data_IF_631956050534
#
_entry.id   IF_631956050534
#
_cell.length_a   1.000
_cell.length_b   1.000
_cell.length_c   1.000
_cell.angle_alpha   90.00
_cell.angle_beta   90.00
_cell.angle_gamma   90.00
#
_symmetry.space_group_name_H-M   'P 1'
#
loop_
_entity.id
_entity.type
_entity.pdbx_description
1 polymer ?
#
# COMPACT_ATOMS: atom_id res chain seq x y z
N UNK A 1 -10.96 -8.71 -7.50
CA UNK A 1 -12.49 -9.46 -8.66
C UNK A 1 -13.22 -11.23 -7.80
N UNK A 2 -14.79 -10.66 -8.45
CA UNK A 2 -15.47 -11.49 -7.78
C UNK A 2 -15.30 -13.04 -8.34
N UNK A 3 -15.75 -14.14 -7.36
CA UNK A 3 -15.61 -15.47 -7.89
C UNK A 3 -16.37 -15.91 -9.12
N UNK A 4 -17.86 -14.62 -9.56
CA UNK A 4 -18.22 -15.15 -10.67
C UNK A 4 -17.55 -14.38 -11.52
N UNK A 5 -17.00 -13.44 -12.13
CA UNK A 5 -16.17 -13.06 -12.89
C UNK A 5 -15.21 -13.96 -13.42
N UNK A 6 -14.43 -14.79 -12.13
CA UNK A 6 -13.17 -15.49 -13.14
C UNK A 6 -14.21 -17.42 -14.00
N UNK A 7 -15.31 -17.17 -13.13
CA UNK A 7 -16.08 -18.54 -14.05
C UNK A 7 -16.12 -18.36 -15.64
N UNK A 8 -16.34 -16.72 -16.13
CA UNK A 8 -16.01 -16.98 -17.26
C UNK A 8 -14.66 -17.13 -17.99
N UNK A 9 -13.47 -16.99 -17.32
CA UNK A 9 -12.36 -17.28 -17.68
C UNK A 9 -12.04 -18.72 -17.78
N UNK A 10 -12.94 -19.77 -16.95
CA UNK A 10 -12.49 -21.44 -16.84
C UNK A 10 -13.15 -21.87 -17.70
N UNK A 11 -14.00 -21.12 -18.62
CA UNK A 11 -14.51 -21.73 -20.07
C UNK A 11 -13.59 -21.38 -21.44
N UNK A 12 -12.83 -20.37 -21.51
CA UNK A 12 -12.08 -20.07 -22.15
C UNK A 12 -10.73 -21.09 -22.58
N UNK A 13 -10.41 -21.70 -23.63
CA UNK A 13 -9.51 -22.26 -24.10
C UNK A 13 -8.48 -22.07 -24.87
N UNK A 14 -7.99 -20.50 -24.26
CA UNK A 14 -6.72 -19.92 -24.68
C UNK A 14 -5.98 -19.89 -23.22
N UNK A 15 -5.01 -19.81 -23.71
CA UNK A 15 -3.47 -19.10 -22.36
C UNK A 15 -4.21 -17.95 -21.36
N UNK A 16 -3.91 -18.28 -20.35
CA UNK A 16 -4.64 -16.84 -19.47
C UNK A 16 -3.73 -16.27 -18.27
N UNK A 17 -2.93 -15.56 -18.03
CA UNK A 17 -2.05 -15.12 -17.36
C UNK A 17 -2.73 -13.68 -16.66
N UNK A 18 -3.05 -13.86 -15.14
CA UNK A 18 -3.78 -12.75 -14.70
C UNK A 18 -2.24 -11.41 -13.98
N UNK A 19 -2.88 -9.90 -14.15
CA UNK A 19 -1.90 -9.32 -13.94
C UNK A 19 -2.47 -8.22 -12.80
N UNK A 20 -1.92 -8.23 -11.62
CA UNK A 20 -1.72 -7.79 -10.49
C UNK A 20 -3.09 -8.04 -9.40
N UNK A 21 -3.24 -9.34 -9.75
CA UNK A 21 -4.41 -10.24 -9.24
C UNK A 21 -4.25 -11.52 -9.28
N UNK A 22 -4.91 -12.67 -8.48
CA UNK A 22 -4.74 -14.00 -8.69
C UNK A 22 -6.30 -14.46 -8.71
N UNK A 23 -6.22 -15.78 -8.46
CA UNK A 23 -7.25 -16.63 -8.07
C UNK A 23 -6.97 -18.16 -8.08
N UNK A 24 -7.70 -19.08 -6.97
CA UNK A 24 -7.44 -19.96 -6.59
C UNK A 24 -7.78 -21.12 -7.84
N UNK A 25 -8.01 -20.66 -9.18
CA UNK A 25 -7.98 -22.30 -10.13
C UNK A 25 -6.38 -22.51 -10.38
N UNK A 26 -6.50 -23.92 -10.32
CA UNK A 26 -5.74 -24.65 -11.05
C UNK A 26 -5.36 -24.25 -12.76
N UNK A 27 -4.17 -23.92 -13.25
CA UNK A 27 -4.07 -23.48 -14.28
C UNK A 27 -3.86 -22.07 -14.89
N UNK A 28 -4.29 -21.41 -14.46
CA UNK A 28 -4.15 -19.94 -14.10
C UNK A 28 -3.01 -19.03 -13.85
N UNK A 29 -2.10 -18.86 -14.32
CA UNK A 29 -1.02 -17.85 -14.17
C UNK A 29 -1.00 -16.31 -13.69
N UNK A 30 -0.52 -15.99 -12.41
CA UNK A 30 -1.00 -14.91 -12.30
C UNK A 30 0.64 -13.94 -12.57
N UNK A 31 0.81 -13.08 -12.41
CA UNK A 31 1.98 -11.99 -12.06
C UNK A 31 1.39 -10.87 -11.03
N UNK A 32 1.92 -10.35 -9.98
CA UNK A 32 1.69 -9.69 -8.97
C UNK A 32 3.19 -8.82 -8.18
N UNK A 33 2.33 -7.83 -7.50
CA UNK A 33 3.13 -7.40 -6.46
C UNK A 33 3.24 -7.73 -5.33
N UNK A 34 4.58 -8.01 -4.54
CA UNK A 34 4.52 -8.16 -3.26
C UNK A 34 4.10 -7.34 -2.10
N UNK A 35 2.93 -7.04 -2.33
CA UNK A 35 2.14 -6.15 -1.87
C UNK A 35 2.05 -6.06 -0.13
N UNK A 36 2.55 -7.79 0.43
CA UNK A 36 2.66 -7.60 2.20
C UNK A 36 3.91 -7.42 2.10
N UNK A 37 5.02 -7.84 1.58
CA UNK A 37 6.19 -7.46 2.11
C UNK A 37 6.70 -5.94 1.91
N UNK A 38 5.81 -4.98 0.62
CA UNK A 38 5.75 -3.81 0.50
C UNK A 38 5.50 -2.81 1.74
N UNK A 39 3.96 -3.58 1.98
CA UNK A 39 3.49 -2.94 3.45
C UNK A 39 4.27 -2.97 4.65
N UNK A 40 4.36 -4.20 4.95
CA UNK A 40 5.46 -4.76 5.88
C UNK A 40 6.62 -3.76 5.98
N UNK A 41 7.25 -3.38 4.92
CA UNK A 41 8.06 -2.41 4.66
C UNK A 41 8.47 -1.32 4.90
N UNK A 42 7.13 -0.40 4.75
CA UNK A 42 6.42 0.49 4.86
C UNK A 42 6.44 0.73 6.29
N UNK A 43 5.43 0.07 7.25
CA UNK A 43 5.04 0.21 8.11
C UNK A 43 6.43 -0.02 8.94
N UNK A 44 7.29 -0.98 9.14
CA UNK A 44 8.90 -0.89 9.58
C UNK A 44 9.63 0.12 9.85
N UNK A 45 9.61 0.59 8.32
CA UNK A 45 10.32 2.21 8.59
C UNK A 45 9.41 3.02 9.36
N UNK A 46 8.02 2.98 9.54
CA UNK A 46 7.70 3.87 10.47
C UNK A 46 7.92 3.98 11.96
N UNK A 47 8.03 2.26 12.26
CA UNK A 47 7.96 2.28 13.74
C UNK A 47 9.35 2.39 13.96
N UNK A 48 10.34 2.65 13.49
CA UNK A 48 11.92 2.56 13.59
C UNK A 48 11.90 4.17 13.53
N UNK A 49 11.16 5.09 12.81
CA UNK A 49 11.13 6.59 12.77
C UNK A 49 10.41 7.25 13.79
N UNK A 50 9.33 6.92 14.12
CA UNK A 50 8.50 7.12 15.22
C UNK A 50 8.54 6.24 16.49
N UNK A 51 8.45 7.55 17.84
CA UNK A 51 8.44 6.64 18.93
C UNK A 51 6.71 6.35 18.99
N UNK A 52 6.20 5.58 18.70
CA UNK A 52 4.97 5.31 18.60
C UNK A 52 4.23 3.63 17.91
N UNK A 53 3.22 3.63 18.17
CA UNK A 53 2.67 2.93 17.50
C UNK A 53 1.82 3.35 15.55
N UNK A 54 2.10 3.05 14.71
CA UNK A 54 1.63 3.67 13.71
C UNK A 54 0.29 3.41 13.28
N UNK A 55 -0.60 4.32 13.14
CA UNK A 55 -1.62 3.91 12.50
C UNK A 55 -2.31 3.44 10.53
N UNK A 56 -3.07 3.18 10.65
CA UNK A 56 -3.27 2.68 9.12
C UNK A 56 -4.42 3.26 8.44
N UNK A 57 -4.74 3.52 7.01
CA UNK A 57 -5.43 4.57 6.45
C UNK A 57 -5.73 3.38 5.53
N UNK A 58 -7.02 2.64 5.89
CA UNK A 58 -7.47 1.52 4.99
C UNK A 58 -8.63 1.98 4.17
N UNK A 59 -7.87 0.95 2.66
CA UNK A 59 -9.72 1.37 2.15
C UNK A 59 -10.75 0.63 2.53
N UNK A 60 -12.11 1.26 2.29
CA UNK A 60 -13.25 1.36 2.48
C UNK A 60 -13.85 0.18 1.55
N UNK A 61 -13.02 0.25 0.18
CA UNK A 61 -13.11 -1.01 -0.94
C UNK A 61 -12.12 -2.63 -1.18
N UNK A 62 -13.24 -3.30 -0.26
CA UNK A 62 -12.19 -4.22 -0.38
C UNK A 62 -11.78 -5.28 -1.89
N UNK A 63 -10.08 -4.75 -1.76
CA UNK A 63 -9.70 -6.00 -3.16
C UNK A 63 -8.31 -6.36 -2.34
N UNK A 64 -8.36 -7.92 -3.25
CA UNK A 64 -7.22 -8.52 -2.74
C UNK A 64 -6.06 -7.87 -2.32
N UNK A 65 -5.56 -6.87 -2.99
CA UNK A 65 -3.89 -6.64 -2.52
C UNK A 65 -3.60 -5.32 -1.65
N UNK A 66 -5.35 -4.81 -1.42
CA UNK A 66 -5.18 -4.39 0.17
C UNK A 66 -5.59 -4.86 0.56
N UNK A 67 -6.01 -5.91 0.80
CA UNK A 67 -6.19 -7.50 1.94
C UNK A 67 -4.58 -7.95 2.32
N UNK A 68 -3.36 -8.26 1.53
CA UNK A 68 -2.36 -7.95 1.49
C UNK A 68 -1.48 -7.08 2.09
N UNK A 69 -1.90 -5.95 1.68
CA UNK A 69 -0.91 -4.91 2.31
C UNK A 69 -1.36 -4.71 4.19
N UNK A 70 -2.81 -5.04 4.22
CA UNK A 70 -3.12 -4.77 5.52
C UNK A 70 -2.78 -5.84 6.27
N UNK A 71 -2.23 -7.33 5.75
CA UNK A 71 -1.53 -8.52 6.46
C UNK A 71 -0.54 -7.77 6.61
N UNK A 72 0.45 -7.45 5.50
CA UNK A 72 1.93 -6.79 5.75
C UNK A 72 1.77 -5.63 7.13
N UNK A 73 0.92 -4.98 7.17
CA UNK A 73 1.31 -3.51 8.23
C UNK A 73 0.82 -4.74 10.01
N UNK A 74 -0.03 -5.15 9.75
CA UNK A 74 -0.27 -6.15 10.93
C UNK A 74 1.62 -7.07 11.34
N UNK A 75 1.54 -7.47 10.36
CA UNK A 75 3.20 -8.64 10.35
C UNK A 75 3.89 -7.59 10.87
N UNK A 76 4.30 -6.26 10.28
CA UNK A 76 5.42 -5.50 11.04
C UNK A 76 5.07 -5.15 12.18
N UNK A 77 4.03 -4.83 12.87
CA UNK A 77 3.54 -4.46 14.07
C UNK A 77 3.67 -5.86 15.17
N UNK A 78 3.41 -6.98 14.92
CA UNK A 78 3.73 -8.45 15.59
C UNK A 78 5.00 -8.30 15.77
N UNK A 79 6.14 -8.21 14.64
CA UNK A 79 7.18 -8.65 14.22
C UNK A 79 8.19 -7.47 15.89
N UNK A 80 7.76 -6.65 15.78
CA UNK A 80 7.97 -5.42 16.53
C UNK A 80 7.62 -5.00 17.72
N UNK A 81 6.67 -6.73 18.36
CA UNK A 81 6.24 -6.70 19.76
C UNK A 81 5.02 -5.51 20.25
N UNK A 82 4.47 -4.67 18.60
CA UNK A 82 3.10 -3.61 19.13
C UNK A 82 2.15 -4.16 19.11
N UNK A 83 1.04 -4.00 19.97
CA UNK A 83 0.13 -4.83 19.98
C UNK A 83 -0.98 -3.91 18.57
N UNK A 84 -1.40 -5.06 18.16
CA UNK A 84 -2.49 -4.93 16.69
C UNK A 84 -3.46 -3.79 17.01
N UNK A 85 -4.01 -4.20 18.62
CA UNK A 85 -5.08 -3.89 19.18
C UNK A 85 -5.09 -2.11 19.66
N UNK A 86 -3.99 -1.81 19.44
CA UNK A 86 -3.29 -0.02 19.67
C UNK A 86 -3.24 0.39 18.72
N UNK A 87 -3.54 0.08 17.11
CA UNK A 87 -3.12 0.83 16.42
C UNK A 87 -4.99 1.42 15.97
N UNK A 88 -4.42 3.09 15.45
CA UNK A 88 -5.81 3.24 15.06
C UNK A 88 -5.79 3.27 13.39
N UNK A 89 -7.10 2.58 13.54
CA UNK A 89 -7.27 2.35 12.11
C UNK A 89 -8.90 3.41 11.35
N UNK A 90 -8.13 3.74 9.98
CA UNK A 90 -9.64 4.83 9.44
C UNK A 90 -10.05 4.13 8.26
N UNK A 91 -10.90 4.02 7.72
CA UNK A 91 -11.73 3.09 6.55
C UNK A 91 -12.26 4.68 5.30
N UNK A 92 -11.60 4.57 4.52
CA UNK A 92 -11.22 5.65 3.57
C UNK A 92 -11.50 5.14 2.31
N UNK A 93 -12.32 5.96 1.39
CA UNK A 93 -12.71 6.09 -0.23
C UNK A 93 -10.72 5.90 -0.65
N UNK A 94 -10.90 5.11 -1.89
CA UNK A 94 -9.97 4.66 -2.68
C UNK A 94 -9.82 5.75 -3.79
N UNK A 95 -9.95 6.56 -3.80
CA UNK A 95 -10.02 8.44 -4.13
C UNK A 95 -8.99 9.02 -3.63
N UNK A 96 -8.45 9.88 -3.96
CA UNK A 96 -8.23 11.17 -3.34
C UNK A 96 -9.38 12.55 -2.85
N UNK A 97 -10.30 12.40 -3.74
CA UNK A 97 -11.17 13.19 -3.20
C UNK A 97 -12.45 12.65 -2.19
N UNK A 98 -13.03 11.35 -2.11
CA UNK A 98 -12.99 10.25 -1.59
C UNK A 98 -12.56 10.69 -0.07
N UNK A 99 -11.55 9.86 -0.34
CA UNK A 99 -10.68 10.00 0.89
C UNK A 99 -9.97 11.47 2.11
N UNK A 100 -10.03 12.44 1.31
CA UNK A 100 -10.19 13.90 1.91
C UNK A 100 -11.67 13.92 2.38
N UNK A 101 -13.12 13.19 1.45
CA UNK A 101 -14.09 13.96 2.67
C UNK A 101 -14.32 12.90 3.61
N UNK A 102 -13.93 11.78 3.66
CA UNK A 102 -14.33 10.70 4.77
C UNK A 102 -13.09 11.31 5.59
N UNK A 103 -11.76 11.43 5.86
CA UNK A 103 -11.05 12.20 6.65
C UNK A 103 -11.27 13.18 7.18
N UNK A 104 -11.37 13.90 6.78
CA UNK A 104 -12.38 15.46 7.47
C UNK A 104 -13.39 15.07 8.07
N UNK A 105 -14.56 14.33 7.80
CA UNK A 105 -15.62 13.83 8.41
C UNK A 105 -14.80 13.51 9.70
N UNK A 106 -13.58 12.36 10.05
CA UNK A 106 -13.47 11.79 11.18
C UNK A 106 -12.59 12.78 11.94
N UNK A 107 -11.98 13.88 11.09
CA UNK A 107 -11.67 15.07 11.58
C UNK A 107 -12.29 15.97 12.97
N UNK A 108 -13.68 15.78 12.22
CA UNK A 108 -14.92 16.80 12.93
C UNK A 108 -15.27 16.23 14.41
N UNK A 109 -15.09 14.84 13.76
CA UNK A 109 -15.69 14.05 15.18
C UNK A 109 -14.49 13.69 16.25
N UNK A 110 -13.59 13.75 16.09
CA UNK A 110 -12.68 14.21 16.75
C UNK A 110 -12.29 12.74 17.21
N UNK A 111 -12.13 11.84 16.19
CA UNK A 111 -11.38 10.27 16.21
C UNK A 111 -10.01 10.70 16.90
N UNK A 112 -9.47 9.60 17.06
CA UNK A 112 -8.31 9.54 18.27
C UNK A 112 -7.28 9.20 16.34
N UNK A 113 -6.32 9.94 16.85
CA UNK A 113 -5.08 10.17 15.66
C UNK A 113 -3.87 9.94 16.04
N UNK A 114 -3.08 8.90 15.26
CA UNK A 114 -1.51 8.68 15.02
C UNK A 114 -0.67 9.26 14.55
N UNK A 115 0.66 9.43 15.24
CA UNK A 115 1.56 10.54 14.49
C UNK A 115 2.20 9.80 13.40
N UNK A 116 1.88 8.55 13.00
CA UNK A 116 1.95 8.60 12.01
C UNK A 116 1.32 7.27 11.29
N UNK A 117 1.09 7.17 9.91
CA UNK A 117 0.23 6.58 9.03
C UNK A 117 0.92 5.88 7.72
N UNK A 118 0.48 4.21 7.59
CA UNK A 118 0.70 3.89 6.62
C UNK A 118 -0.36 3.94 6.11
N UNK A 119 -0.83 4.20 4.90
CA UNK A 119 -1.78 4.14 3.79
C UNK A 119 -2.12 3.18 2.57
N UNK A 120 -2.84 2.07 2.15
CA UNK A 120 -2.97 1.28 1.39
C UNK A 120 -2.64 1.97 -0.29
N UNK A 121 -2.89 3.05 -0.93
CA UNK A 121 -1.91 3.66 -1.57
C UNK A 121 -1.93 4.77 -1.43
N UNK A 122 -1.49 5.65 -2.56
CA UNK A 122 -0.97 7.35 -2.60
C UNK A 122 -2.48 8.00 -2.81
N UNK A 123 -3.53 7.18 -3.38
CA UNK A 123 -4.25 8.67 -3.71
C UNK A 123 -5.55 8.40 -1.98
N UNK A 124 -5.16 7.51 -1.33
CA UNK A 124 -5.81 7.68 0.09
C UNK A 124 -5.03 8.37 0.64
N UNK A 125 -3.64 8.37 0.72
CA UNK A 125 -2.31 9.29 1.73
C UNK A 125 -2.86 10.76 1.43
N UNK A 126 -2.99 10.72 0.05
CA UNK A 126 -2.59 12.17 -0.52
C UNK A 126 -4.24 12.97 -0.01
N UNK A 127 -5.27 12.32 0.05
CA UNK A 127 -6.90 12.71 0.19
C UNK A 127 -6.76 12.84 1.69
N UNK A 128 -6.10 12.22 2.75
CA UNK A 128 -6.13 12.10 4.60
C UNK A 128 -4.95 13.31 4.79
N UNK A 129 -3.81 13.42 3.41
CA UNK A 129 -2.73 14.53 3.76
C UNK A 129 -3.52 15.83 3.93
N UNK A 130 -4.57 16.17 2.60
CA UNK A 130 -5.06 17.29 2.36
C UNK A 130 -6.27 17.71 3.59
N UNK A 131 -7.15 16.75 4.11
CA UNK A 131 -7.75 16.63 5.26
C UNK A 131 -7.09 17.34 6.80
N UNK A 132 -5.65 16.68 6.39
CA UNK A 132 -5.24 17.33 7.93
C UNK A 132 -4.52 18.55 7.77
N UNK A 133 -3.99 18.66 6.60
CA UNK A 133 -3.97 20.06 6.28
C UNK A 133 -4.68 21.13 6.48
N UNK A 134 -6.09 21.02 6.09
CA UNK A 134 -7.23 21.50 6.20
C UNK A 134 -7.93 22.06 7.58
N UNK A 135 -7.44 20.83 7.95
CA UNK A 135 -7.53 21.14 10.04
C UNK A 135 -6.40 21.42 10.49
N UNK A 136 -5.39 22.15 10.05
CA UNK A 136 -3.92 22.56 10.43
C UNK A 136 -2.93 22.20 10.85
N UNK A 137 -3.05 20.64 10.72
CA UNK A 137 -2.11 19.61 10.91
C UNK A 137 -0.60 19.58 9.71
N UNK A 138 0.37 19.76 10.32
CA UNK A 138 1.65 19.95 9.62
C UNK A 138 2.56 18.48 9.28
N UNK A 139 2.59 18.59 8.01
CA UNK A 139 2.84 17.30 7.73
C UNK A 139 4.66 17.29 6.74
N UNK A 140 5.30 16.67 7.39
CA UNK A 140 5.09 15.08 8.70
C UNK A 140 5.19 16.26 9.63
N UNK A 141 5.30 17.44 10.32
CA UNK A 141 5.69 17.52 11.58
C UNK A 141 5.24 16.89 13.31
N UNK A 142 3.52 17.20 12.27
CA UNK A 142 2.53 16.50 13.43
C UNK A 142 2.26 15.07 13.01
N UNK A 143 2.12 14.71 11.82
CA UNK A 143 1.89 13.35 10.89
C UNK A 143 2.68 12.80 10.15
N UNK A 144 3.25 11.98 9.92
CA UNK A 144 3.64 11.39 8.64
C UNK A 144 3.26 10.23 7.81
N UNK A 145 3.32 10.27 7.04
CA UNK A 145 2.54 9.29 5.85
C UNK A 145 3.35 8.80 5.16
N UNK A 146 3.19 7.21 5.02
CA UNK A 146 3.89 6.99 3.76
C UNK A 146 2.44 5.82 2.85
N UNK A 147 2.65 6.20 1.60
CA UNK A 147 1.52 5.50 0.51
C UNK A 147 2.19 4.10 -0.16
N UNK A 148 1.55 3.98 -1.44
CA UNK A 148 2.10 2.86 -2.08
C UNK A 148 1.06 3.35 -3.06
N UNK A 149 2.23 2.91 -4.45
CA UNK A 149 2.52 2.85 -6.14
C UNK A 149 3.13 4.02 -6.13
N UNK A 150 3.34 4.94 -5.69
CA UNK A 150 4.70 5.93 -6.37
C UNK A 150 3.79 6.41 -7.58
N UNK A 151 2.35 6.61 -7.61
CA UNK A 151 1.92 7.69 -8.57
C UNK A 151 2.45 9.03 -8.49
N UNK A 152 2.32 9.36 -9.98
CA UNK A 152 2.34 10.97 -10.21
C UNK A 152 2.22 11.78 -9.34
N UNK A 153 1.07 11.87 -8.99
CA UNK A 153 0.58 12.51 -7.94
C UNK A 153 1.36 12.62 -6.71
N UNK A 154 1.88 11.88 -6.40
CA UNK A 154 2.71 11.57 -5.02
C UNK A 154 3.98 13.10 -4.94
N UNK A 155 4.66 12.82 -5.85
CA UNK A 155 5.90 13.99 -6.10
C UNK A 155 5.17 15.20 -6.46
N UNK A 156 3.99 15.40 -6.88
CA UNK A 156 3.33 16.96 -7.65
C UNK A 156 2.49 17.67 -6.21
N UNK A 157 2.23 16.93 -4.73
CA UNK A 157 1.60 17.55 -3.91
C UNK A 157 2.91 17.71 -2.78
N UNK A 158 2.28 18.93 -1.87
CA UNK A 158 2.95 19.36 -0.85
C UNK A 158 2.65 19.66 0.01
N UNK A 159 3.31 18.81 1.30
CA UNK A 159 4.71 18.09 0.95
C UNK A 159 4.61 16.68 -0.11
N UNK A 160 5.79 16.54 -0.59
CA UNK A 160 5.65 15.40 -1.92
C UNK A 160 5.54 14.07 -0.51
N UNK A 161 4.66 12.99 -1.60
CA UNK A 161 4.49 11.54 -0.83
C UNK A 161 5.66 10.83 -0.41
N UNK A 162 6.40 10.60 0.76
CA UNK A 162 6.54 8.99 0.50
C UNK A 162 5.84 7.97 0.31
N UNK A 163 6.21 6.96 -0.71
CA UNK A 163 5.76 5.90 -1.18
C UNK A 163 6.64 4.59 -1.30
N UNK A 164 5.74 3.37 -1.17
CA UNK A 164 6.44 2.04 -2.01
C UNK A 164 6.10 2.32 -3.53
N UNK A 165 7.20 2.24 -4.56
CA UNK A 165 7.17 2.20 -5.93
C UNK A 165 6.62 0.63 -6.71
N UNK A 166 5.80 0.99 -7.03
CA UNK A 166 5.44 -0.36 -8.06
C UNK A 166 5.69 -0.43 -9.09
N UNK A 167 7.12 -1.28 -10.07
CA UNK A 167 7.34 -1.06 -10.92
C UNK A 167 6.42 -1.62 -11.50
N UNK A 168 6.06 -0.66 -12.81
CA UNK A 168 4.62 -1.22 -13.37
C UNK A 168 4.81 -1.60 -14.66
N UNK A 169 5.69 -1.20 -15.53
CA UNK A 169 6.15 -1.62 -17.02
C UNK A 169 6.99 -3.28 -16.38
N UNK A 170 7.62 -3.19 -15.57
CA UNK A 170 8.18 -4.88 -15.20
C UNK A 170 7.19 -5.79 -14.90
N UNK A 171 6.15 -4.91 -14.68
CA UNK A 171 4.56 -6.64 -13.89
C UNK A 171 4.53 -6.87 -15.47
N UNK A 172 3.93 -5.67 -16.06
CA UNK A 172 3.12 -5.73 -17.59
C UNK A 172 4.31 -6.40 -18.29
N UNK A 173 5.64 -6.33 -18.52
CA UNK A 173 6.66 -7.05 -19.03
C UNK A 173 6.62 -8.83 -18.91
N UNK A 174 6.50 -8.53 -17.65
CA UNK A 174 6.67 -10.17 -16.57
C UNK A 174 5.32 -10.99 -17.26
N UNK A 175 4.48 -10.18 -17.08
CA UNK A 175 3.20 -11.25 -17.77
C UNK A 175 3.12 -11.06 -18.89
N UNK A 176 3.36 -10.22 -20.18
CA UNK A 176 3.64 -10.70 -21.58
C UNK A 176 4.55 -11.97 -21.56
N UNK A 177 5.80 -11.94 -21.46
CA UNK A 177 6.95 -12.91 -21.15
C UNK A 177 6.01 -14.43 -21.10
N UNK A 178 5.47 -14.34 -20.07
CA UNK A 178 5.21 -15.22 -19.50
C UNK A 178 3.72 -16.17 -20.26
N UNK A 179 3.04 -15.33 -20.83
CA UNK A 179 2.26 -15.37 -21.54
C UNK A 179 2.52 -15.93 -22.97
N UNK A 180 3.57 -15.41 -23.43
CA UNK A 180 4.52 -15.83 -24.55
C UNK A 180 4.45 -17.68 -23.95
N UNK A 181 5.51 -17.15 -23.50
CA UNK A 181 6.34 -19.07 -22.39
C UNK A 181 4.55 -19.86 -22.84
N UNK A 182 3.85 -19.49 -22.12
CA UNK A 182 2.55 -20.63 -22.15
C UNK A 182 1.87 -20.92 -23.53
N UNK A 183 1.86 -19.97 -24.51
CA UNK A 183 1.54 -19.94 -25.63
C UNK A 183 2.77 -21.12 -26.29
N UNK A 184 4.10 -20.82 -26.30
CA UNK A 184 4.99 -21.55 -27.00
C UNK A 184 5.18 -22.60 -26.77
N UNK A 185 4.85 -22.99 -25.14
CA UNK A 185 5.73 -24.50 -24.85
C UNK A 185 4.31 -25.72 -24.75
N UNK A 186 4.98 -26.69 -25.01
CA UNK A 186 4.33 -27.95 -25.04
C UNK A 186 3.83 -28.68 -23.56
N UNK A 187 4.70 -28.13 -22.82
CA UNK A 187 4.72 -29.05 -21.22
C UNK A 187 4.12 -27.15 -20.71
N UNK A 188 2.95 -27.34 -19.91
CA UNK A 188 2.46 -26.30 -19.01
C UNK A 188 2.18 -26.52 -17.31
N UNK A 189 3.04 -25.91 -16.63
CA UNK A 189 2.90 -25.73 -15.04
C UNK A 189 2.39 -24.34 -14.70
N UNK A 190 1.19 -24.16 -13.89
CA UNK A 190 0.91 -22.85 -12.84
C UNK A 190 1.80 -22.21 -12.34
N UNK A 191 2.16 -20.56 -12.31
CA UNK A 191 3.50 -20.16 -11.85
C UNK A 191 2.36 -18.79 -11.03
N UNK A 192 2.72 -18.34 -9.53
CA UNK A 192 2.48 -17.39 -9.30
C UNK A 192 4.09 -16.34 -9.05
N UNK A 193 3.91 -15.64 -9.65
CA UNK A 193 5.11 -14.52 -9.91
C UNK A 193 4.89 -13.73 -9.00
N UNK A 194 5.75 -12.96 -8.02
CA UNK A 194 5.55 -12.08 -7.22
C UNK A 194 6.55 -10.61 -7.70
N UNK A 195 6.67 -9.81 -7.82
CA UNK A 195 7.23 -8.73 -8.03
C UNK A 195 7.64 -7.75 -6.78
N UNK A 196 8.74 -7.56 -6.54
CA UNK A 196 9.25 -7.04 -5.39
C UNK A 196 8.63 -5.78 -5.71
N UNK A 197 8.78 -4.74 -4.64
CA UNK A 197 8.04 -3.60 -4.13
C UNK A 197 9.15 -2.42 -3.43
N UNK A 198 9.55 -1.27 -3.97
CA UNK A 198 10.95 -0.72 -3.73
C UNK A 198 10.11 0.09 -2.76
N UNK A 199 10.62 0.98 -1.41
CA UNK A 199 10.58 2.15 -0.75
C UNK A 199 11.15 3.05 -1.47
N UNK A 200 10.79 4.21 -1.46
CA UNK A 200 10.84 5.77 -2.38
C UNK A 200 10.69 6.89 -1.34
N UNK A 201 11.85 7.42 -0.93
CA UNK A 201 11.92 8.88 0.16
C UNK A 201 11.73 10.01 -0.81
N UNK A 202 10.62 10.84 0.09
CA UNK A 202 10.94 11.92 -0.06
C UNK A 202 11.66 12.75 0.46
N UNK A 203 12.32 13.94 0.06
CA UNK A 203 13.20 14.85 1.10
C UNK A 203 12.54 15.14 2.66
N UNK A 204 11.66 15.26 2.47
CA UNK A 204 10.24 15.39 3.94
C UNK A 204 10.40 14.24 5.25
N UNK A 205 11.26 13.15 4.22
CA UNK A 205 10.57 12.00 5.57
C UNK A 205 12.07 11.94 6.26
N UNK A 206 13.23 12.81 6.11
CA UNK A 206 13.75 13.25 6.78
C UNK A 206 13.71 13.61 8.52
N UNK A 207 12.75 14.30 8.48
CA UNK A 207 12.02 14.87 9.81
C UNK A 207 12.27 14.04 11.58
N UNK A 208 13.58 14.54 12.02
CA UNK A 208 13.72 14.03 13.03
C UNK A 208 14.12 12.86 13.28
N UNK A 209 15.59 12.21 13.21
CA UNK A 209 16.37 12.06 14.22
C UNK A 209 16.35 13.28 15.35
N UNK A 210 15.62 12.75 16.77
CA UNK A 210 16.38 13.59 17.71
C UNK A 210 17.74 13.45 17.69
N UNK A 211 18.28 14.31 17.41
CA UNK A 211 19.76 14.72 17.75
C UNK A 211 19.62 14.75 19.51
N UNK A 212 19.68 14.30 20.28
CA UNK A 212 20.23 14.14 21.76
C UNK A 212 21.95 14.33 21.54
N UNK A 213 21.34 15.73 21.42
CA UNK A 213 23.51 16.16 22.08
C UNK A 213 23.74 15.45 23.14
N UNK A 214 24.23 14.86 23.22
CA UNK A 214 24.92 14.75 24.71
C UNK A 214 25.88 15.72 24.39
N UNK A 215 26.14 16.64 25.56
CA UNK A 215 26.90 17.29 26.27
C UNK A 215 27.57 16.14 26.67
N UNK A 216 29.00 15.67 27.15
CA UNK A 216 29.73 15.57 27.80
C UNK A 216 31.15 16.53 27.54
#
# INVERSE_FOLDING_TARGET
MQKPDFMYLKNLTVPIVLLDTYCDFPNVDCVMINNMQGAFNATVRLIHKHIGQPGYLHSSYPIHSFEERCEGFYRALRKNGLPSSKSVVHLLSPSVEGAYADMLELLEQNTPLASCYFADNDNIAIGAMKAFQHKGYKIPADISIIGFDNMPLSTSVIPALSTIHVPKQNLGKTAAERLINVIESDEYYSVKIEISATYIAVSYTHLRAHETLRHL
#
